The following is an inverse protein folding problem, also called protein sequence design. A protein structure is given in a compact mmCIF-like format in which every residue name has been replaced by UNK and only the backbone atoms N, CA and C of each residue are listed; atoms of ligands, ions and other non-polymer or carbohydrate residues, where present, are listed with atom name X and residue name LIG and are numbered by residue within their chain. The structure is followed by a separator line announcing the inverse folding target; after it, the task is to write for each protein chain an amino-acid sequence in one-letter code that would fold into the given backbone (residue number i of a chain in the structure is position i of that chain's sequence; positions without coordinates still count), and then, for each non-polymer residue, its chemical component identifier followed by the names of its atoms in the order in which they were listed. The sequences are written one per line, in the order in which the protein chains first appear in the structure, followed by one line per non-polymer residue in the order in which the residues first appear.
data_IF_241918012361
#
_entry.id   IF_241918012361
#
_cell.length_a   1.000
_cell.length_b   1.000
_cell.length_c   1.000
_cell.angle_alpha   90.00
_cell.angle_beta   90.00
_cell.angle_gamma   90.00
#
_symmetry.space_group_name_H-M   'P 1'
#
loop_
_entity.id
_entity.type
_entity.pdbx_description
1 polymer ?
#
# COMPACT_ATOMS: atom_id res chain seq x y z
N UNK A 1 -25.64 -7.62 -40.33
CA UNK A 1 -24.78 -7.50 -38.55
C UNK A 1 -26.13 -6.87 -38.39
N UNK A 2 -27.39 -7.58 -37.02
CA UNK A 2 -28.76 -6.73 -36.74
C UNK A 2 -27.48 -5.80 -35.32
N UNK A 3 -28.51 -4.65 -35.52
CA UNK A 3 -28.54 -3.29 -34.69
C UNK A 3 -28.20 -3.54 -33.11
N UNK A 4 -29.18 -4.59 -32.98
CA UNK A 4 -29.12 -5.15 -31.31
C UNK A 4 -27.75 -5.97 -31.30
N UNK A 5 -26.95 -6.32 -31.52
CA UNK A 5 -25.49 -6.68 -31.73
C UNK A 5 -24.39 -5.99 -31.39
N UNK A 6 -25.06 -4.63 -32.04
CA UNK A 6 -24.43 -3.41 -32.07
C UNK A 6 -24.37 -2.83 -30.67
N UNK A 7 -25.84 -2.79 -30.59
CA UNK A 7 -26.45 -1.81 -29.10
C UNK A 7 -25.53 -2.83 -27.85
N UNK A 8 -25.42 -4.16 -27.89
CA UNK A 8 -25.51 -5.04 -27.03
C UNK A 8 -23.31 -4.76 -26.43
N UNK A 9 -22.73 -5.04 -27.53
CA UNK A 9 -21.40 -4.65 -27.85
C UNK A 9 -21.22 -3.73 -27.15
N UNK A 10 -21.81 -2.05 -27.37
CA UNK A 10 -21.65 -0.80 -26.79
C UNK A 10 -22.00 -0.69 -25.18
N UNK A 11 -23.04 -1.50 -24.96
CA UNK A 11 -23.30 -1.70 -23.07
C UNK A 11 -22.18 -1.83 -22.81
N UNK A 12 -21.77 -3.32 -23.39
CA UNK A 12 -21.16 -3.87 -22.31
C UNK A 12 -19.49 -3.39 -22.47
N UNK A 13 -19.33 -2.72 -23.31
CA UNK A 13 -17.95 -2.04 -23.79
C UNK A 13 -17.56 -0.53 -22.32
N UNK A 14 -18.81 -0.15 -22.73
CA UNK A 14 -18.93 1.19 -21.92
C UNK A 14 -19.03 0.88 -20.98
N UNK A 15 -20.10 -0.39 -19.99
CA UNK A 15 -19.72 -0.90 -18.31
C UNK A 15 -18.41 -1.53 -18.25
N UNK A 16 -17.77 -2.46 -19.16
CA UNK A 16 -16.38 -2.54 -19.03
C UNK A 16 -15.26 -1.51 -18.15
N UNK A 17 -15.49 -0.08 -19.25
CA UNK A 17 -14.47 0.46 -19.19
C UNK A 17 -14.70 1.40 -17.84
N UNK A 18 -16.14 1.91 -17.44
CA UNK A 18 -16.34 2.37 -16.31
C UNK A 18 -15.76 1.82 -15.32
N UNK A 19 -16.26 0.26 -15.24
CA UNK A 19 -15.68 -1.11 -13.84
C UNK A 19 -14.13 -0.62 -14.31
N UNK A 20 -13.24 -0.57 -15.13
CA UNK A 20 -11.47 -0.48 -15.00
C UNK A 20 -11.27 0.58 -14.50
N UNK A 21 -12.17 1.78 -15.05
CA UNK A 21 -11.19 3.22 -14.24
C UNK A 21 -12.29 3.44 -12.76
N UNK A 22 -13.00 2.77 -12.26
CA UNK A 22 -13.05 2.54 -10.64
C UNK A 22 -12.07 1.92 -9.96
N UNK A 23 -12.00 0.65 -10.90
CA UNK A 23 -10.65 -0.27 -10.13
C UNK A 23 -9.64 -0.21 -10.03
N UNK A 24 -9.12 0.79 -11.13
CA UNK A 24 -7.82 1.87 -11.07
C UNK A 24 -7.58 2.99 -10.23
N UNK A 25 -8.83 3.32 -9.85
CA UNK A 25 -9.41 4.78 -9.23
C UNK A 25 -8.62 4.49 -7.83
N UNK A 26 -9.44 3.14 -7.35
CA UNK A 26 -9.68 2.68 -6.11
C UNK A 26 -8.23 1.81 -5.87
N UNK A 27 -7.42 1.68 -6.38
CA UNK A 27 -5.98 0.94 -6.08
C UNK A 27 -5.13 1.99 -5.95
N UNK A 28 -5.47 2.78 -7.01
CA UNK A 28 -4.64 4.38 -6.58
C UNK A 28 -4.70 4.92 -5.08
N UNK A 29 -6.16 4.70 -4.51
CA UNK A 29 -6.11 5.66 -3.58
C UNK A 29 -6.18 4.83 -2.18
N UNK A 30 -6.56 3.25 -2.20
CA UNK A 30 -6.25 1.93 -1.48
C UNK A 30 -4.40 1.97 -0.89
N UNK A 31 -3.98 1.84 -2.37
CA UNK A 31 -2.63 1.52 -1.57
C UNK A 31 -1.77 2.30 -1.22
N UNK A 32 -2.00 3.14 -1.70
CA UNK A 32 -1.56 4.83 -1.04
C UNK A 32 -1.25 4.86 0.05
N UNK A 33 -2.99 4.73 -0.05
CA UNK A 33 -3.13 4.86 1.66
C UNK A 33 -2.58 4.00 3.26
N UNK A 34 -2.97 2.72 2.54
CA UNK A 34 -2.84 1.30 3.22
C UNK A 34 -0.88 1.65 3.55
N UNK A 35 -0.11 2.01 2.25
CA UNK A 35 1.76 1.54 2.61
C UNK A 35 1.73 2.99 3.86
N UNK A 36 0.89 4.16 3.45
CA UNK A 36 1.09 5.40 4.77
C UNK A 36 1.17 5.07 5.96
N UNK A 37 -0.58 4.00 6.27
CA UNK A 37 -0.79 3.70 7.19
C UNK A 37 0.00 2.29 8.12
N UNK A 38 0.38 1.31 7.18
CA UNK A 38 1.40 0.62 7.80
C UNK A 38 2.64 1.24 8.11
N UNK A 39 3.41 1.88 7.22
CA UNK A 39 4.38 2.95 7.71
C UNK A 39 4.67 3.71 8.60
N UNK A 40 3.17 4.31 8.88
CA UNK A 40 3.00 5.11 10.22
C UNK A 40 3.19 4.29 11.25
N UNK A 41 2.11 2.81 11.36
CA UNK A 41 1.71 1.41 12.71
C UNK A 41 3.34 0.86 12.91
N UNK A 42 4.25 0.88 12.01
CA UNK A 42 5.36 0.23 12.11
C UNK A 42 6.48 0.99 12.53
N UNK A 43 6.63 2.10 12.41
CA UNK A 43 7.64 3.44 12.85
C UNK A 43 6.85 3.49 14.35
N UNK A 44 5.54 3.69 14.31
CA UNK A 44 5.39 4.01 16.23
C UNK A 44 5.82 2.75 16.98
N UNK A 45 5.79 1.43 16.16
CA UNK A 45 6.42 0.24 17.22
C UNK A 45 7.68 0.33 17.23
N UNK A 46 8.26 0.94 16.38
CA UNK A 46 9.63 0.72 16.80
C UNK A 46 10.43 1.80 17.34
N UNK A 47 9.67 2.78 17.20
CA UNK A 47 9.88 4.23 18.26
C UNK A 47 9.49 3.76 19.42
N UNK A 48 8.74 3.12 19.50
CA UNK A 48 7.46 3.05 21.19
C UNK A 48 8.52 1.41 21.73
N UNK A 49 9.02 0.66 21.43
CA UNK A 49 9.67 0.11 21.67
C UNK A 49 11.63 0.46 21.31
N UNK A 50 12.48 0.18 22.67
CA UNK A 50 13.82 0.62 22.00
C UNK A 50 14.46 -0.31 20.54
N UNK A 51 14.58 0.49 20.07
CA UNK A 51 15.01 -0.01 18.66
C UNK A 51 16.48 -0.86 18.77
N UNK A 52 16.45 -1.60 18.13
CA UNK A 52 17.25 -2.91 18.01
C UNK A 52 18.65 -2.35 18.11
N UNK A 53 19.39 -2.54 19.64
CA UNK A 53 20.81 -1.81 20.01
C UNK A 53 21.01 -2.73 19.29
N UNK A 54 22.05 -1.81 18.45
CA UNK A 54 23.48 -3.08 18.18
C UNK A 54 24.14 -3.30 19.51
N UNK A 55 24.04 -4.94 19.58
CA UNK A 55 24.95 -5.71 20.73
C UNK A 55 25.95 -4.97 20.32
N UNK A 56 26.82 -4.32 21.38
CA UNK A 56 28.23 -3.66 21.52
C UNK A 56 29.26 -4.81 21.35
N UNK A 57 29.86 -4.85 20.60
CA UNK A 57 30.96 -5.81 21.33
C UNK A 57 31.41 -5.99 22.65
N UNK A 58 31.94 -7.21 23.23
CA UNK A 58 32.15 -6.94 24.60
C UNK A 58 33.74 -6.15 24.88
N UNK A 59 34.39 -5.93 24.39
CA UNK A 59 35.49 -5.45 24.02
C UNK A 59 35.66 -3.48 24.25
N UNK A 60 33.66 -3.58 24.21
CA UNK A 60 33.99 -1.87 24.52
C UNK A 60 34.17 -1.35 25.42
N UNK A 61 34.04 0.18 25.78
CA UNK A 61 34.50 0.42 27.31
C UNK A 61 32.82 0.70 27.61
N UNK A 62 33.10 0.50 29.07
CA UNK A 62 31.31 0.74 29.38
C UNK A 62 30.79 1.92 29.67
N UNK A 63 31.65 3.28 29.12
CA UNK A 63 31.04 4.43 28.81
C UNK A 63 30.33 4.51 27.42
N UNK A 64 30.28 3.65 26.52
CA UNK A 64 29.44 2.93 25.46
C UNK A 64 28.45 2.53 25.31
N UNK A 65 27.52 2.21 26.42
CA UNK A 65 26.55 1.42 26.75
C UNK A 65 26.00 2.36 27.50
N UNK A 66 24.88 3.59 27.14
CA UNK A 66 23.88 4.18 28.09
C UNK A 66 22.81 3.49 28.44
#
# INVERSE_FOLDING_TARGET
MSIEGILRSVRSFRISHVIDDWNDTLHRVITTNALVAFATLSAYKSFSSSVIECLPPSNFPRSWTR
#
